data_IF_075486373265
#
_entry.id   IF_075486373265
#
_cell.length_a   1.000
_cell.length_b   1.000
_cell.length_c   1.000
_cell.angle_alpha   90.00
_cell.angle_beta   90.00
_cell.angle_gamma   90.00
#
_symmetry.space_group_name_H-M   'P 1'
#
loop_
_entity.id
_entity.type
_entity.pdbx_description
1 polymer ?
#
# COMPACT_ATOMS: atom_id res chain seq x y z
N UNK A 1 4.19 0.33 11.59
CA UNK A 1 5.32 -0.21 11.87
C UNK A 1 5.14 -0.86 13.98
N UNK A 2 4.47 -1.48 13.60
CA UNK A 2 4.13 -2.53 14.49
C UNK A 2 5.10 -3.92 15.20
N UNK A 3 4.69 -4.43 14.19
CA UNK A 3 4.85 -5.83 13.85
C UNK A 3 6.49 -5.60 13.75
N UNK A 4 7.65 -4.78 13.56
CA UNK A 4 8.90 -5.19 13.63
C UNK A 4 9.28 -4.75 14.98
N UNK A 5 8.70 -3.94 16.13
CA UNK A 5 9.28 -3.60 17.63
C UNK A 5 9.14 -4.85 18.37
N UNK A 6 8.25 -5.87 18.05
CA UNK A 6 8.03 -7.07 19.08
C UNK A 6 8.88 -8.75 18.55
N UNK A 7 9.92 -8.69 16.81
CA UNK A 7 10.44 -9.83 16.72
C UNK A 7 11.85 -9.39 17.30
N UNK A 8 12.59 -11.06 17.46
CA UNK A 8 14.14 -11.51 17.79
C UNK A 8 14.85 -10.49 16.60
N UNK A 9 15.52 -10.49 16.64
CA UNK A 9 16.99 -9.46 15.63
C UNK A 9 16.99 -10.11 14.50
N UNK A 10 17.08 -11.78 14.71
CA UNK A 10 17.19 -12.44 13.78
C UNK A 10 15.87 -12.81 12.43
N UNK A 11 14.70 -12.51 12.76
CA UNK A 11 13.02 -12.47 11.91
C UNK A 11 13.28 -10.80 11.97
N UNK A 12 13.53 -9.61 12.47
CA UNK A 12 13.67 -8.43 11.53
C UNK A 12 13.63 -8.85 9.99
N UNK A 13 14.33 -9.44 9.68
CA UNK A 13 14.61 -9.43 8.24
C UNK A 13 13.32 -9.83 7.15
N UNK A 14 12.80 -11.03 7.85
CA UNK A 14 11.95 -12.01 7.63
C UNK A 14 10.56 -11.43 7.41
N UNK A 15 10.61 -10.42 8.47
CA UNK A 15 9.14 -9.67 8.92
C UNK A 15 9.25 -8.21 7.82
N UNK A 16 10.39 -7.74 7.52
CA UNK A 16 10.39 -6.43 6.61
C UNK A 16 10.21 -6.74 4.88
N UNK A 17 11.25 -7.99 4.82
CA UNK A 17 10.74 -8.24 3.65
C UNK A 17 9.50 -9.19 3.16
N UNK A 18 8.36 -9.50 4.03
CA UNK A 18 7.27 -9.95 3.91
C UNK A 18 6.54 -9.06 3.95
N UNK A 19 6.37 -7.78 4.51
CA UNK A 19 6.12 -6.40 4.44
C UNK A 19 6.29 -5.68 3.05
N UNK A 20 7.22 -5.52 2.95
CA UNK A 20 7.52 -4.61 1.38
C UNK A 20 7.09 -5.66 0.53
N UNK A 21 6.95 -7.29 0.26
CA UNK A 21 6.60 -7.98 -0.69
C UNK A 21 5.54 -7.46 -0.70
N UNK A 22 4.65 -7.54 0.08
CA UNK A 22 2.88 -7.30 0.22
C UNK A 22 2.94 -5.82 -0.31
N UNK A 23 3.63 -5.02 0.25
CA UNK A 23 3.40 -3.15 -0.05
C UNK A 23 3.66 -3.00 -1.47
N UNK A 24 4.73 -3.99 -2.37
CA UNK A 24 4.73 -3.75 -3.69
C UNK A 24 3.78 -4.45 -4.43
N UNK A 25 3.23 -5.90 -3.94
CA UNK A 25 2.22 -6.52 -4.61
C UNK A 25 1.45 -5.62 -4.49
N UNK A 26 0.55 -4.60 -3.81
CA UNK A 26 -0.96 -4.12 -3.48
C UNK A 26 -0.90 -3.06 -4.33
N UNK A 27 0.72 -2.00 -4.30
CA UNK A 27 0.91 -0.92 -5.27
C UNK A 27 0.77 -1.82 -6.63
N UNK A 28 1.28 -2.87 -7.24
CA UNK A 28 1.52 -2.97 -8.15
C UNK A 28 -0.04 -3.68 -8.59
N UNK A 29 -0.80 -4.93 -7.94
CA UNK A 29 -1.83 -4.76 -8.27
C UNK A 29 -3.15 -3.52 -8.50
N UNK A 30 -2.54 -2.80 -7.70
CA UNK A 30 -3.90 -1.05 -7.86
C UNK A 30 -3.33 -0.52 -8.95
N UNK A 31 -2.18 -0.28 -9.09
CA UNK A 31 -1.33 -0.04 -10.53
C UNK A 31 -2.36 -0.46 -11.97
N UNK A 32 -1.95 -1.78 -12.08
CA UNK A 32 -2.68 -2.51 -13.25
C UNK A 32 -4.25 -2.57 -13.14
N UNK A 33 -4.74 -2.25 -11.77
CA UNK A 33 -6.97 -2.31 -12.19
C UNK A 33 -6.96 -0.78 -12.77
N UNK A 34 -5.54 0.30 -12.40
CA UNK A 34 -6.43 1.75 -12.54
C UNK A 34 -5.83 2.11 -13.43
N UNK A 35 -5.18 1.25 -14.53
CA UNK A 35 -5.11 1.74 -15.70
C UNK A 35 -5.67 0.55 -16.44
N UNK A 36 -6.42 -0.22 -16.00
CA UNK A 36 -7.50 -1.14 -16.87
C UNK A 36 -8.53 -0.56 -16.90
N UNK A 37 -9.07 0.03 -15.58
CA UNK A 37 -10.24 0.71 -15.79
C UNK A 37 -10.55 1.97 -16.29
N UNK A 38 -9.31 2.87 -16.27
CA UNK A 38 -9.12 4.02 -16.68
C UNK A 38 -9.37 3.90 -18.43
N UNK A 39 -8.40 2.75 -19.15
CA UNK A 39 -8.48 2.86 -20.60
C UNK A 39 -10.10 2.21 -21.06
N UNK A 40 -10.74 1.36 -20.31
CA UNK A 40 -12.01 0.64 -20.23
C UNK A 40 -13.21 2.18 -20.26
N UNK A 41 -12.91 2.50 -19.26
CA UNK A 41 -14.07 3.96 -18.91
C UNK A 41 -13.66 4.97 -20.16
N UNK A 42 -12.63 5.00 -20.75
CA UNK A 42 -11.95 6.39 -21.60
C UNK A 42 -12.74 5.81 -22.78
N UNK A 43 -11.94 4.45 -23.44
CA UNK A 43 -12.39 3.94 -24.51
C UNK A 43 -14.10 3.85 -24.90
N UNK A 44 -14.77 3.61 -23.72
CA UNK A 44 -16.37 3.65 -23.64
C UNK A 44 -16.96 5.11 -23.84
N UNK A 45 -16.09 6.20 -22.93
CA UNK A 45 -16.60 7.38 -23.24
C UNK A 45 -16.10 8.17 -24.91
N UNK A 46 -15.08 7.99 -25.23
CA UNK A 46 -14.61 8.61 -26.47
C UNK A 46 -15.54 7.90 -27.56
N UNK A 47 -16.02 6.63 -27.73
CA UNK A 47 -17.09 5.95 -28.32
C UNK A 47 -18.23 6.68 -28.60
N UNK A 48 -18.78 7.07 -27.07
CA UNK A 48 -20.05 7.41 -27.01
C UNK A 48 -19.96 9.47 -27.39
N UNK A 49 -19.05 9.87 -27.70
CA UNK A 49 -18.84 11.47 -27.18
C UNK A 49 -18.36 11.89 -28.54
N UNK A 50 -17.88 11.38 -29.16
CA UNK A 50 -17.01 11.47 -30.43
C UNK A 50 -17.10 10.01 -31.30
N UNK A 51 -17.96 9.51 -32.30
CA UNK A 51 -17.86 8.40 -32.65
C UNK A 51 -16.91 8.49 -33.94
N UNK A 52 -16.18 7.95 -34.40
CA UNK A 52 -15.20 8.59 -35.33
C UNK A 52 -13.60 8.55 -34.49
N UNK A 53 -13.45 8.92 -33.50
CA UNK A 53 -11.85 9.18 -32.81
C UNK A 53 -11.69 7.98 -32.43
N UNK A 54 -10.02 7.39 -32.82
CA UNK A 54 -9.58 6.06 -31.76
C UNK A 54 -8.98 6.62 -31.18
N UNK A 55 -9.70 5.94 -29.61
CA UNK A 55 -9.36 6.52 -28.25
C UNK A 55 -7.75 5.91 -28.34
N UNK A 56 -7.02 5.64 -28.74
CA UNK A 56 -5.52 5.40 -28.75
C UNK A 56 -4.73 6.66 -29.13
N UNK A 57 -5.40 7.10 -30.05
CA UNK A 57 -4.80 8.64 -30.03
C UNK A 57 -5.34 9.79 -28.94
N UNK A 58 -5.87 9.17 -28.63
CA UNK A 58 -6.16 10.45 -27.24
C UNK A 58 -5.65 9.66 -26.21
N UNK A 59 -5.02 8.52 -25.41
CA UNK A 59 -4.06 8.00 -25.11
C UNK A 59 -2.71 8.73 -25.62
N UNK A 60 -2.32 8.35 -26.63
CA UNK A 60 -0.75 8.64 -27.12
C UNK A 60 -0.54 10.12 -27.23
N UNK A 61 -1.75 10.99 -27.21
CA UNK A 61 -1.42 11.94 -27.07
C UNK A 61 -1.25 13.40 -25.72
N UNK A 62 -1.56 12.58 -25.32
CA UNK A 62 -1.46 12.58 -23.71
C UNK A 62 -2.42 14.09 -23.24
N UNK A 63 -2.24 14.42 -22.37
CA UNK A 63 -2.70 15.53 -21.62
C UNK A 63 -2.76 16.74 -22.16
N UNK A 64 -1.14 16.94 -22.94
CA UNK A 64 -0.76 18.20 -22.70
C UNK A 64 -1.10 18.32 -24.70
N UNK A 65 -0.98 17.35 -25.39
CA UNK A 65 -0.99 17.65 -26.96
C UNK A 65 -2.59 17.28 -27.59
N UNK A 66 -3.73 17.15 -26.33
CA UNK A 66 -5.62 16.98 -27.21
C UNK A 66 -5.68 18.63 -27.21
N UNK A 67 -5.43 19.55 -26.98
CA UNK A 67 -5.11 21.17 -27.07
C UNK A 67 -5.21 21.37 -28.34
N UNK A 68 -3.71 20.99 -28.62
CA UNK A 68 -3.33 21.02 -30.33
C UNK A 68 -3.59 20.28 -31.37
N UNK A 69 -4.12 19.02 -31.15
CA UNK A 69 -4.37 17.79 -32.40
C UNK A 69 -6.21 18.29 -32.42
N UNK A 70 -6.79 18.63 -31.43
CA UNK A 70 -8.23 18.49 -31.57
C UNK A 70 -8.84 19.82 -31.88
N UNK A 71 -10.30 19.34 -32.33
CA UNK A 71 -11.12 20.36 -32.38
C UNK A 71 -11.79 21.07 -31.24
N UNK A 72 -12.05 22.63 -30.54
CA UNK A 72 -12.19 23.25 -29.60
C UNK A 72 -13.79 22.71 -29.41
N UNK A 73 -14.42 22.00 -30.00
CA UNK A 73 -15.89 21.46 -29.61
C UNK A 73 -15.57 20.05 -29.05
N UNK A 74 -14.66 19.16 -29.54
CA UNK A 74 -14.26 17.90 -29.46
C UNK A 74 -13.24 17.96 -28.18
N UNK A 75 -12.70 18.82 -27.87
CA UNK A 75 -11.29 19.35 -26.26
C UNK A 75 -12.69 19.06 -25.47
N UNK A 76 -13.34 19.60 -25.49
CA UNK A 76 -14.41 19.88 -24.14
C UNK A 76 -14.78 18.37 -23.68
N UNK A 77 -15.32 17.43 -24.51
CA UNK A 77 -16.27 16.60 -24.59
C UNK A 77 -15.13 15.14 -23.90
N UNK A 78 -13.76 15.16 -24.64
CA UNK A 78 -12.71 14.49 -24.45
C UNK A 78 -12.40 14.95 -23.06
N UNK A 79 -12.10 15.95 -23.10
CA UNK A 79 -11.56 16.38 -21.44
C UNK A 79 -13.01 15.71 -20.39
N UNK A 80 -13.69 15.73 -20.58
CA UNK A 80 -15.14 15.64 -19.89
C UNK A 80 -14.99 13.39 -19.94
N UNK A 81 -15.18 13.19 -21.08
CA UNK A 81 -14.48 11.99 -20.87
C UNK A 81 -13.34 11.14 -20.26
N UNK A 82 -12.59 11.73 -19.97
CA UNK A 82 -10.92 11.83 -19.73
C UNK A 82 -11.34 11.99 -18.13
N UNK A 83 -11.94 13.09 -17.18
CA UNK A 83 -12.51 12.77 -16.02
C UNK A 83 -13.15 11.95 -15.20
N UNK A 84 -13.94 11.91 -16.57
CA UNK A 84 -14.95 10.11 -16.06
C UNK A 84 -14.34 8.84 -15.36
N UNK A 85 -13.11 8.99 -16.62
CA UNK A 85 -12.03 7.92 -16.26
C UNK A 85 -11.31 8.11 -15.01
N UNK A 86 -10.98 9.25 -14.94
CA UNK A 86 -9.99 9.33 -13.33
C UNK A 86 -10.97 9.13 -12.27
N UNK A 87 -12.67 9.17 -12.43
CA UNK A 87 -13.49 9.45 -11.18
C UNK A 87 -13.65 7.85 -11.45
N UNK A 88 -13.85 7.17 -12.39
CA UNK A 88 -13.87 5.45 -12.38
C UNK A 88 -12.62 4.54 -11.72
N UNK A 89 -11.72 5.13 -12.17
CA UNK A 89 -10.37 4.99 -11.03
C UNK A 89 -10.57 5.29 -9.55
N UNK A 90 -10.65 6.15 -9.13
CA UNK A 90 -11.10 7.04 -8.15
C UNK A 90 -12.08 6.15 -7.14
N UNK A 91 -13.26 5.58 -7.70
CA UNK A 91 -14.09 5.01 -7.15
C UNK A 91 -13.44 3.70 -6.70
N UNK A 92 -13.14 2.77 -7.57
CA UNK A 92 -12.54 1.31 -7.61
C UNK A 92 -11.67 1.83 -6.63
N UNK A 93 -10.26 2.20 -6.40
CA UNK A 93 -9.59 2.95 -5.20
C UNK A 93 -10.29 2.94 -4.20
N UNK A 94 -10.84 4.12 -3.77
CA UNK A 94 -11.82 3.72 -2.52
C UNK A 94 -12.77 2.91 -1.99
N UNK A 95 -13.12 2.10 -3.03
CA UNK A 95 -13.74 0.61 -3.11
C UNK A 95 -12.61 -0.34 -1.89
N UNK A 96 -11.51 -0.32 -2.51
CA UNK A 96 -10.64 -1.06 -2.33
C UNK A 96 -9.66 -1.22 -0.72
N UNK A 97 -9.75 0.27 -0.74
CA UNK A 97 -9.55 1.12 0.87
C UNK A 97 -10.48 0.88 1.60
N UNK A 98 -11.81 1.03 1.35
CA UNK A 98 -12.87 0.30 1.95
C UNK A 98 -12.98 -0.68 2.62
N UNK A 99 -12.77 -2.04 1.53
CA UNK A 99 -12.52 -3.50 1.91
C UNK A 99 -11.41 -3.64 2.42
N UNK A 100 -10.34 -2.95 2.79
CA UNK A 100 -8.65 -2.77 3.50
C UNK A 100 -9.27 -2.76 4.97
N UNK A 101 -10.29 -1.35 4.54
CA UNK A 101 -10.39 -0.66 6.87
C UNK A 101 -10.97 -2.08 7.46
N UNK A 102 -11.71 -3.31 6.97
CA UNK A 102 -12.33 -4.52 8.08
C UNK A 102 -10.70 -4.77 8.34
N UNK A 103 -10.08 -5.43 7.40
CA UNK A 103 -8.58 -6.33 7.46
C UNK A 103 -8.18 -5.39 8.13
N UNK A 104 -7.41 -4.69 8.52
CA UNK A 104 -7.18 -3.71 9.45
C UNK A 104 -7.62 -3.61 11.32
N UNK A 105 -9.10 -3.80 11.15
CA UNK A 105 -9.64 -4.24 12.49
C UNK A 105 -9.64 -6.04 13.00
N UNK A 106 -9.49 -6.92 12.34
CA UNK A 106 -9.06 -8.37 12.47
C UNK A 106 -7.90 -8.81 12.78
N UNK A 107 -6.83 -7.72 12.44
CA UNK A 107 -5.67 -8.53 13.63
C UNK A 107 -5.90 -8.45 15.45
N UNK A 108 -6.07 -9.71 16.09
CA UNK A 108 -6.36 -9.98 17.33
C UNK A 108 -5.14 -8.77 17.85
N UNK A 109 -6.00 -8.45 18.51
CA UNK A 109 -5.02 -7.28 19.59
C UNK A 109 -4.84 -8.34 20.98
N UNK A 110 -4.09 -9.01 20.63
CA UNK A 110 -2.75 -10.19 21.07
C UNK A 110 -2.06 -8.73 22.06
N UNK A 111 -2.21 -9.15 23.35
CA UNK A 111 -1.57 -8.25 24.42
C UNK A 111 0.35 -8.32 23.71
N UNK A 112 0.96 -7.03 23.82
CA UNK A 112 2.10 -7.16 23.77
C UNK A 112 2.56 -7.48 25.07
N UNK A 113 3.30 -8.64 24.78
CA UNK A 113 4.28 -9.13 25.83
C UNK A 113 5.54 -8.53 25.75
N UNK A 114 5.76 -7.46 27.18
CA UNK A 114 7.15 -7.52 26.70
C UNK A 114 7.99 -8.37 26.81
N UNK A 115 9.08 -9.08 25.65
CA UNK A 115 10.32 -9.86 25.85
C UNK A 115 10.85 -9.07 27.18
N UNK A 116 11.25 -9.75 28.65
CA UNK A 116 12.29 -9.12 29.26
C UNK A 116 13.36 -9.02 28.71
N UNK A 117 13.84 -8.07 28.92
CA UNK A 117 15.42 -8.10 28.73
C UNK A 117 15.88 -9.19 29.32
N UNK A 118 16.93 -10.02 28.55
CA UNK A 118 18.04 -11.27 28.62
C UNK A 118 18.95 -10.34 29.66
N UNK A 119 19.31 -8.91 29.81
CA UNK A 119 20.08 -8.80 30.95
C UNK A 119 19.94 -8.79 32.41
N UNK A 120 18.50 -9.66 32.61
CA UNK A 120 18.06 -9.79 33.69
C UNK A 120 18.25 -11.15 34.66
N UNK A 121 18.31 -11.70 33.55
CA UNK A 121 19.01 -13.15 33.77
C UNK A 121 20.71 -12.87 34.54
N UNK A 122 21.50 -12.42 33.34
CA UNK A 122 22.82 -12.24 34.01
C UNK A 122 23.20 -11.58 35.01
N UNK A 123 22.34 -9.88 35.28
CA UNK A 123 22.50 -10.01 36.57
C UNK A 123 22.29 -10.53 37.64
N UNK A 124 20.90 -11.25 37.77
CA UNK A 124 20.52 -12.38 38.37
C UNK A 124 21.52 -13.21 39.11
N UNK A 125 22.25 -13.48 38.13
CA UNK A 125 23.41 -14.85 38.21
C UNK A 125 24.62 -14.08 38.59
N UNK A 126 24.85 -12.72 38.63
CA UNK A 126 25.91 -11.96 39.19
C UNK A 126 25.43 -11.63 40.46
N UNK A 127 24.29 -11.01 40.95
CA UNK A 127 23.62 -11.24 42.16
C UNK A 127 23.88 -12.61 42.80
N UNK A 128 23.15 -13.83 42.45
CA UNK A 128 23.18 -14.78 43.31
C UNK A 128 24.54 -15.11 43.49
N UNK A 129 26.06 -14.95 43.07
CA UNK A 129 27.46 -15.36 42.98
C UNK A 129 27.96 -14.52 43.70
N UNK A 130 27.63 -13.39 43.90
CA UNK A 130 27.50 -12.55 45.08
C UNK A 130 27.09 -12.57 46.49
N UNK A 131 26.06 -12.69 46.63
CA UNK A 131 25.24 -13.45 47.51
C UNK A 131 26.09 -14.27 48.19
N UNK A 132 26.21 -15.63 47.23
CA UNK A 132 26.81 -16.52 48.01
C UNK A 132 28.23 -16.95 48.93
N UNK A 133 28.86 -15.92 47.69
CA UNK A 133 30.36 -15.60 48.46
C UNK A 133 30.77 -14.74 49.41
N UNK A 134 29.03 -14.56 50.15
CA UNK A 134 29.37 -13.56 51.34
C UNK A 134 28.53 -14.46 52.38
N UNK A 135 28.47 -15.40 52.64
CA UNK A 135 28.37 -15.88 53.66
C UNK A 135 29.53 -16.67 54.26
N UNK A 136 30.36 -15.87 55.84
CA UNK A 136 31.49 -16.59 56.19
C UNK A 136 31.15 -18.22 56.31
N UNK A 137 32.06 -19.04 55.70
CA UNK A 137 32.54 -20.00 56.62
C UNK A 137 33.40 -19.97 57.63
N UNK A 138 31.72 -20.31 58.87
CA UNK A 138 32.36 -20.46 60.44
C UNK A 138 33.97 -21.42 60.49
#
# INVERSE_FOLDING_TARGET
>A
MANTACVEMEDMSTVSAMALFFQLIGGSFSVSAAQSVFGNVLTRRIQQTVPGLPPSAVMSAGASNIRTIFSPAQLSSILTAYIDGVKGTFAVATALLAMSAPLALLPKWERLRPERPLLTDSEMAVEKMQSDNSEPRG
#
